data_IF_016094008367
#
_entry.id   IF_016094008367
#
_cell.length_a   1.000
_cell.length_b   1.000
_cell.length_c   1.000
_cell.angle_alpha   90.00
_cell.angle_beta   90.00
_cell.angle_gamma   90.00
#
_symmetry.space_group_name_H-M   'P 1'
#
loop_
_entity.id
_entity.type
_entity.pdbx_description
1 polymer ?
#
# COMPACT_ATOMS: atom_id res chain seq x y z
N UNK A 1 0.74 -96.38 43.48
CA UNK A 1 0.06 -96.11 45.23
C UNK A 1 -0.86 -95.55 44.97
N UNK A 2 -2.11 -95.65 45.60
CA UNK A 2 -3.21 -95.13 46.56
C UNK A 2 -4.16 -94.67 45.17
N UNK A 3 -5.21 -95.14 45.01
CA UNK A 3 -6.55 -95.63 45.30
C UNK A 3 -7.57 -94.34 45.61
N UNK A 4 -8.51 -95.36 45.13
CA UNK A 4 -10.48 -94.28 45.49
C UNK A 4 -10.36 -93.34 45.03
N UNK A 5 -11.49 -92.79 43.92
CA UNK A 5 -12.86 -93.31 43.89
C UNK A 5 -13.97 -92.66 43.93
N UNK A 6 -15.24 -92.91 42.74
CA UNK A 6 -16.19 -92.79 42.70
C UNK A 6 -17.13 -91.35 42.90
N UNK A 7 -18.07 -91.09 41.84
CA UNK A 7 -19.51 -89.66 41.90
C UNK A 7 -19.60 -89.51 40.67
N UNK A 8 -20.00 -90.23 40.19
CA UNK A 8 -22.10 -90.07 39.81
C UNK A 8 -22.35 -88.53 39.28
N UNK A 9 -23.04 -88.11 38.02
CA UNK A 9 -24.11 -87.55 38.22
C UNK A 9 -24.91 -87.18 36.57
N UNK A 10 -25.52 -88.06 35.86
CA UNK A 10 -27.03 -87.74 35.22
C UNK A 10 -27.11 -86.76 34.16
N UNK A 11 -27.64 -87.90 32.98
CA UNK A 11 -28.61 -87.45 32.35
C UNK A 11 -28.69 -85.79 31.68
N UNK A 12 -28.98 -85.86 30.07
CA UNK A 12 -30.23 -85.42 29.46
C UNK A 12 -30.44 -85.67 28.21
N UNK A 13 -31.57 -86.17 27.55
CA UNK A 13 -31.87 -86.58 26.34
C UNK A 13 -32.55 -86.04 25.45
N UNK A 14 -32.72 -86.10 24.23
CA UNK A 14 -33.45 -86.05 22.60
C UNK A 14 -34.29 -84.67 22.26
N UNK A 15 -33.40 -84.56 21.65
CA UNK A 15 -33.72 -84.00 19.98
C UNK A 15 -35.04 -83.27 19.83
N UNK A 16 -35.31 -82.40 18.94
CA UNK A 16 -35.20 -82.33 17.71
C UNK A 16 -35.00 -81.02 16.80
N UNK A 17 -34.73 -81.15 15.62
CA UNK A 17 -34.43 -79.60 14.20
C UNK A 17 -35.38 -78.95 14.04
N UNK A 18 -35.16 -78.21 13.65
CA UNK A 18 -35.38 -77.57 12.90
C UNK A 18 -34.82 -76.06 12.15
N UNK A 19 -34.22 -76.35 10.98
CA UNK A 19 -33.48 -74.72 10.26
C UNK A 19 -34.53 -73.88 9.91
N UNK A 20 -33.84 -72.80 9.74
CA UNK A 20 -34.18 -71.27 9.12
C UNK A 20 -32.82 -70.76 8.98
N UNK A 21 -32.49 -70.66 8.42
CA UNK A 21 -31.00 -69.72 7.82
C UNK A 21 -31.51 -68.65 6.78
N UNK A 22 -31.49 -67.65 7.63
CA UNK A 22 -31.40 -66.17 6.56
C UNK A 22 -30.38 -65.05 7.10
N UNK A 23 -29.43 -65.09 7.13
CA UNK A 23 -28.82 -63.59 6.19
C UNK A 23 -27.63 -62.85 7.59
N UNK A 24 -26.91 -62.96 7.47
CA UNK A 24 -25.73 -62.54 8.26
C UNK A 24 -25.74 -60.88 7.65
N UNK A 25 -26.34 -60.17 8.15
CA UNK A 25 -26.73 -58.78 7.59
C UNK A 25 -25.23 -58.45 8.30
N UNK A 26 -24.14 -58.07 7.95
CA UNK A 26 -22.91 -57.33 7.66
C UNK A 26 -23.78 -55.94 7.60
N UNK A 27 -24.31 -55.23 8.05
CA UNK A 27 -24.43 -53.80 8.33
C UNK A 27 -22.87 -53.00 7.87
N UNK A 28 -22.01 -53.68 7.07
CA UNK A 28 -21.39 -52.44 6.88
C UNK A 28 -21.27 -51.12 6.76
N UNK A 29 -21.34 -50.37 8.22
CA UNK A 29 -21.77 -49.25 7.82
C UNK A 29 -20.33 -48.26 6.26
N UNK A 30 -21.45 -47.62 5.44
CA UNK A 30 -20.81 -47.22 4.49
C UNK A 30 -20.29 -46.08 5.10
N UNK A 31 -18.41 -46.06 5.48
CA UNK A 31 -18.60 -44.60 6.16
C UNK A 31 -18.00 -43.73 4.76
N UNK A 32 -19.18 -42.57 4.42
CA UNK A 32 -18.29 -41.63 3.30
C UNK A 32 -17.20 -40.82 3.48
N UNK A 33 -16.17 -40.77 3.37
CA UNK A 33 -14.87 -39.99 3.57
C UNK A 33 -15.17 -39.35 2.51
N UNK A 34 -15.03 -38.06 2.66
CA UNK A 34 -14.71 -36.79 1.94
C UNK A 34 -13.30 -35.81 2.01
N UNK A 35 -11.89 -35.77 1.44
CA UNK A 35 -11.09 -34.96 1.25
C UNK A 35 -11.40 -33.70 1.04
N UNK A 36 -11.23 -32.51 1.08
CA UNK A 36 -11.27 -31.40 0.75
C UNK A 36 -9.65 -30.83 0.92
N UNK A 37 -9.35 -30.59 -0.29
CA UNK A 37 -7.66 -30.00 -0.40
C UNK A 37 -8.74 -28.43 -0.27
N UNK A 38 -8.12 -27.23 0.46
CA UNK A 38 -7.72 -26.17 -0.02
C UNK A 38 -6.88 -25.56 0.00
N UNK A 39 -6.39 -25.34 -1.29
CA UNK A 39 -5.25 -24.65 -1.13
C UNK A 39 -5.07 -23.21 -1.59
N UNK A 40 -4.98 -22.06 -1.36
CA UNK A 40 -4.37 -20.54 -1.56
C UNK A 40 -3.29 -20.14 -1.55
N UNK A 41 -2.82 -19.18 -2.39
CA UNK A 41 -1.49 -18.37 -2.11
C UNK A 41 -2.18 -16.94 -1.67
N UNK A 42 -1.82 -16.19 -0.29
CA UNK A 42 -1.78 -15.17 -0.11
C UNK A 42 -0.61 -14.07 -0.69
N UNK A 43 -0.69 -13.52 -1.31
CA UNK A 43 0.03 -12.59 -1.51
C UNK A 43 -0.26 -11.00 -1.06
N UNK A 44 0.43 -9.90 -0.50
CA UNK A 44 0.43 -9.04 0.35
C UNK A 44 1.81 -8.03 -0.90
N UNK A 45 1.88 -7.63 -1.75
CA UNK A 45 3.28 -6.91 -2.52
C UNK A 45 2.91 -5.80 -2.58
N UNK A 46 2.34 -4.63 -1.86
CA UNK A 46 2.30 -3.21 -1.83
C UNK A 46 2.30 -2.94 -0.56
N UNK A 47 3.14 -1.56 -0.24
CA UNK A 47 3.53 -0.93 0.86
C UNK A 47 1.77 -0.40 1.47
N UNK A 48 1.89 -0.19 2.47
CA UNK A 48 1.04 0.55 3.61
C UNK A 48 1.68 2.45 3.18
N UNK A 49 0.66 3.46 2.80
CA UNK A 49 1.20 4.72 2.82
C UNK A 49 0.67 5.08 4.17
N UNK A 50 1.92 5.93 4.97
CA UNK A 50 1.57 6.08 6.47
C UNK A 50 0.72 7.28 6.77
N UNK A 51 -0.15 7.10 7.48
CA UNK A 51 -1.09 8.40 7.26
C UNK A 51 -0.88 9.57 7.20
N UNK A 52 0.27 9.77 7.82
CA UNK A 52 1.53 11.27 8.02
C UNK A 52 1.66 12.00 6.45
N UNK A 53 1.83 10.98 5.62
CA UNK A 53 2.35 11.15 4.40
C UNK A 53 0.94 11.22 3.06
N UNK A 54 -0.09 10.31 3.37
CA UNK A 54 -1.37 10.68 2.77
C UNK A 54 -1.39 11.96 2.34
N UNK A 55 -1.78 12.59 3.32
CA UNK A 55 -2.29 13.74 3.85
C UNK A 55 -1.69 15.16 4.27
N UNK A 56 -0.73 15.51 3.88
CA UNK A 56 0.62 17.03 4.60
C UNK A 56 0.52 18.12 4.34
N UNK A 57 0.48 18.83 5.38
CA UNK A 57 0.33 19.96 5.34
C UNK A 57 1.86 20.58 5.34
N UNK A 58 2.56 20.94 4.43
CA UNK A 58 3.84 21.51 4.34
C UNK A 58 3.86 22.89 4.40
N UNK A 59 4.32 23.38 5.27
CA UNK A 59 4.81 24.98 5.75
C UNK A 59 5.55 25.07 4.83
N UNK A 60 6.16 26.09 3.95
CA UNK A 60 7.20 26.28 3.66
C UNK A 60 8.00 27.72 4.11
N UNK A 61 8.98 27.43 4.42
CA UNK A 61 9.33 28.88 5.19
C UNK A 61 9.40 30.36 4.52
N UNK A 62 9.05 31.57 5.18
CA UNK A 62 8.88 32.62 4.38
C UNK A 62 9.84 33.05 3.21
N UNK A 63 9.90 34.04 2.00
CA UNK A 63 10.95 34.45 1.54
C UNK A 63 10.47 36.04 0.91
N UNK A 64 11.73 36.52 1.16
CA UNK A 64 11.55 37.65 0.24
C UNK A 64 10.93 37.65 -1.08
N UNK A 65 10.20 38.56 -1.66
CA UNK A 65 9.81 38.71 -3.29
C UNK A 65 11.30 39.04 -3.94
N UNK A 66 12.64 39.64 -3.34
CA UNK A 66 13.75 40.29 -3.85
C UNK A 66 14.78 38.90 -3.81
N UNK A 67 14.46 37.91 -3.36
CA UNK A 67 15.01 36.35 -3.54
C UNK A 67 14.98 35.30 -4.67
N UNK A 68 13.69 35.75 -5.30
CA UNK A 68 13.07 35.37 -6.57
C UNK A 68 12.59 35.91 -7.56
N UNK A 69 13.16 37.36 -7.43
CA UNK A 69 13.03 37.77 -8.83
C UNK A 69 13.46 37.46 -10.08
N UNK A 70 12.55 37.77 -10.97
CA UNK A 70 13.01 36.94 -11.78
C UNK A 70 12.25 35.75 -12.49
N UNK A 71 12.28 35.64 -13.77
CA UNK A 71 11.76 34.05 -14.30
C UNK A 71 12.94 32.79 -13.99
N UNK A 72 11.70 31.85 -13.27
CA UNK A 72 12.77 30.50 -13.05
C UNK A 72 14.00 30.74 -11.98
N UNK A 73 14.20 31.77 -11.47
CA UNK A 73 14.99 32.16 -9.90
C UNK A 73 13.92 31.49 -9.02
N UNK A 74 14.54 30.26 -8.46
CA UNK A 74 13.99 29.59 -7.42
C UNK A 74 14.63 30.00 -5.86
N UNK A 75 13.92 29.57 -4.76
CA UNK A 75 14.55 30.07 -3.19
C UNK A 75 13.46 29.29 -2.48
N UNK A 76 14.18 29.15 -1.06
CA UNK A 76 13.25 28.57 -0.15
C UNK A 76 12.50 27.49 0.02
N UNK A 77 13.82 26.41 -0.64
CA UNK A 77 13.40 24.91 -0.80
C UNK A 77 13.19 24.34 1.23
N UNK A 78 12.29 23.03 0.74
CA UNK A 78 11.54 22.61 1.67
C UNK A 78 11.41 20.98 0.78
N UNK A 79 12.49 20.52 1.81
CA UNK A 79 12.31 18.37 1.66
C UNK A 79 11.28 18.03 2.29
N UNK A 80 10.20 16.99 1.23
CA UNK A 80 9.01 16.60 1.64
C UNK A 80 9.20 14.93 1.85
N UNK A 81 9.22 14.24 3.12
CA UNK A 81 9.20 12.82 2.72
C UNK A 81 7.65 12.36 2.84
N UNK A 82 7.70 11.02 1.69
CA UNK A 82 6.62 10.49 1.81
C UNK A 82 7.26 8.62 2.21
N UNK A 83 6.33 8.14 3.32
CA UNK A 83 6.33 7.11 4.34
C UNK A 83 6.22 5.70 3.21
N UNK A 84 6.75 5.50 3.46
CA UNK A 84 5.95 4.02 2.64
C UNK A 84 6.11 2.71 3.75
N UNK A 85 4.95 2.08 4.52
CA UNK A 85 5.11 1.34 5.87
C UNK A 85 4.64 -0.08 5.17
N UNK A 86 5.39 -1.09 6.14
CA UNK A 86 5.20 -2.07 5.88
C UNK A 86 4.93 -3.05 4.46
N UNK A 87 6.02 -2.88 3.64
CA UNK A 87 6.50 -3.05 2.44
C UNK A 87 6.17 -4.59 2.83
N UNK A 88 5.61 -5.40 1.61
CA UNK A 88 6.03 -6.80 1.43
C UNK A 88 6.63 -7.29 0.82
N UNK A 89 7.11 -8.59 0.04
CA UNK A 89 8.59 -9.03 -0.11
C UNK A 89 8.13 -8.57 -1.52
N UNK A 90 7.53 -8.44 -2.52
CA UNK A 90 7.41 -8.34 -4.12
C UNK A 90 7.81 -6.42 -4.23
N UNK A 91 7.31 -5.95 -2.93
CA UNK A 91 6.98 -4.18 -3.19
C UNK A 91 8.92 -3.73 -3.71
N UNK A 92 8.57 -4.03 -4.70
CA UNK A 92 10.44 -3.64 -5.37
C UNK A 92 10.65 -2.25 -6.17
N UNK A 93 9.63 -1.83 -6.57
CA UNK A 93 9.51 -0.28 -7.48
C UNK A 93 7.95 0.56 -7.10
N UNK A 94 8.03 1.42 -7.37
CA UNK A 94 6.60 2.72 -7.39
C UNK A 94 6.77 3.34 -8.65
N UNK A 95 5.55 3.24 -9.53
CA UNK A 95 5.75 4.64 -10.72
C UNK A 95 5.40 5.71 -9.52
N UNK A 96 5.21 6.97 -9.87
CA UNK A 96 5.14 8.12 -9.34
C UNK A 96 4.61 9.37 -10.62
N UNK A 97 3.36 9.50 -9.99
CA UNK A 97 3.55 10.52 -11.04
C UNK A 97 2.90 11.67 -9.97
N UNK A 98 2.93 13.47 -10.52
CA UNK A 98 1.90 14.60 -9.34
C UNK A 98 1.55 15.05 -10.64
N UNK A 99 0.40 15.88 -9.81
CA UNK A 99 -0.64 16.97 -11.10
C UNK A 99 -0.78 18.05 -9.34
N UNK A 100 -1.72 19.45 -10.26
CA UNK A 100 -2.10 20.05 -10.05
C UNK A 100 -2.71 21.26 -11.02
N UNK A 101 -2.97 22.49 -10.23
CA UNK A 101 -3.32 23.54 -10.90
C UNK A 101 -1.78 24.12 -11.46
N UNK A 102 -1.82 24.41 -12.58
CA UNK A 102 -0.25 24.87 -13.44
C UNK A 102 -0.41 26.75 -13.02
N UNK A 103 0.71 26.84 -12.98
CA UNK A 103 0.57 28.52 -13.06
C UNK A 103 0.76 29.55 -14.28
N UNK A 104 -0.16 29.83 -14.78
CA UNK A 104 -0.40 30.29 -15.94
C UNK A 104 0.70 31.13 -16.54
N UNK A 105 2.12 31.90 -16.32
CA UNK A 105 3.24 32.16 -16.76
C UNK A 105 4.02 31.26 -17.08
N UNK A 106 4.05 29.65 -16.20
CA UNK A 106 5.09 29.20 -15.94
C UNK A 106 4.15 27.20 -16.08
N UNK A 107 3.68 26.84 -17.12
CA UNK A 107 3.16 25.83 -16.74
C UNK A 107 3.82 24.46 -16.70
N UNK A 108 5.22 24.82 -16.09
CA UNK A 108 5.95 23.69 -15.36
C UNK A 108 6.07 23.91 -13.82
N UNK A 109 5.27 24.83 -13.26
CA UNK A 109 4.99 24.64 -11.88
C UNK A 109 3.84 25.22 -11.41
N UNK A 110 3.56 24.89 -10.32
CA UNK A 110 2.56 24.29 -9.43
C UNK A 110 2.03 25.65 -8.63
N UNK A 111 0.74 26.15 -9.79
CA UNK A 111 0.35 27.87 -9.81
C UNK A 111 -0.04 28.04 -8.18
N UNK A 112 -0.07 29.46 -7.31
CA UNK A 112 -0.56 29.93 -6.53
C UNK A 112 -2.21 29.96 -6.18
N UNK A 113 -2.53 29.18 -5.34
CA UNK A 113 -4.54 28.84 -5.24
C UNK A 113 -5.01 30.50 -4.68
N UNK A 114 -4.26 30.88 -4.23
CA UNK A 114 -4.97 32.00 -3.55
C UNK A 114 -4.64 33.37 -4.58
N UNK A 115 -5.91 34.03 -5.17
CA UNK A 115 -5.62 35.02 -5.95
C UNK A 115 -5.35 36.44 -5.24
N UNK A 116 -4.53 37.22 -6.15
CA UNK A 116 -3.96 38.20 -5.76
C UNK A 116 -5.04 39.22 -5.19
N UNK A 117 -6.05 39.28 -5.22
CA UNK A 117 -7.59 39.96 -5.14
C UNK A 117 -8.00 39.86 -3.31
N UNK A 118 -7.75 38.60 -3.27
CA UNK A 118 -7.43 37.45 -1.51
C UNK A 118 -6.09 37.66 -1.26
N UNK A 119 -5.44 38.65 -1.15
CA UNK A 119 -4.01 38.81 -0.74
C UNK A 119 -2.99 37.83 -1.13
N UNK A 120 -2.98 37.01 -2.45
CA UNK A 120 -2.11 35.96 -2.80
C UNK A 120 -1.11 36.92 -3.34
N UNK A 121 0.08 36.26 -3.55
CA UNK A 121 1.36 36.40 -3.77
C UNK A 121 1.14 36.41 -5.63
N UNK A 122 2.08 37.13 -6.29
CA UNK A 122 1.42 37.76 -7.83
C UNK A 122 3.02 37.35 -8.43
N UNK A 123 3.29 36.77 -9.45
CA UNK A 123 4.70 36.26 -10.14
C UNK A 123 5.26 35.32 -9.25
N UNK A 124 4.42 34.33 -8.56
CA UNK A 124 5.34 33.35 -8.19
C UNK A 124 4.91 31.70 -7.77
N UNK A 125 5.21 31.11 -8.59
CA UNK A 125 4.91 29.44 -8.12
C UNK A 125 5.66 28.55 -7.44
N UNK A 126 5.12 27.11 -7.67
CA UNK A 126 6.17 26.35 -6.84
C UNK A 126 7.02 25.14 -7.77
N UNK A 127 7.93 24.63 -7.82
CA UNK A 127 9.00 24.09 -8.46
C UNK A 127 8.80 22.75 -7.84
N UNK A 128 8.08 21.05 -7.76
CA UNK A 128 8.06 20.09 -6.99
C UNK A 128 9.16 19.52 -7.90
N UNK A 129 10.26 19.05 -6.75
CA UNK A 129 11.13 18.19 -7.91
C UNK A 129 10.96 16.75 -7.68
N UNK A 130 11.42 15.71 -8.01
CA UNK A 130 11.19 13.93 -7.85
C UNK A 130 12.67 14.31 -6.95
N UNK A 131 12.67 12.54 -6.66
CA UNK A 131 13.99 11.91 -5.54
C UNK A 131 15.47 12.64 -6.06
N UNK A 132 15.54 12.70 -7.32
CA UNK A 132 16.88 13.05 -7.81
C UNK A 132 17.32 15.03 -7.25
N UNK A 133 15.97 15.10 -6.90
CA UNK A 133 16.42 16.63 -6.51
C UNK A 133 16.85 17.87 -7.82
N UNK A 134 16.28 17.11 -8.57
CA UNK A 134 16.82 17.93 -10.13
C UNK A 134 15.69 17.92 -11.11
N UNK A 135 14.74 16.90 -11.61
CA UNK A 135 13.83 16.40 -12.66
C UNK A 135 12.60 17.33 -11.56
N UNK A 136 12.01 18.10 -12.42
CA UNK A 136 10.61 18.53 -11.65
C UNK A 136 9.57 17.61 -11.99
N UNK A 137 8.34 17.53 -11.39
CA UNK A 137 6.58 17.23 -11.87
C UNK A 137 6.51 18.15 -12.74
N UNK A 138 5.76 18.30 -13.75
CA UNK A 138 5.03 19.01 -14.24
C UNK A 138 3.21 18.90 -13.64
N UNK A 139 2.69 19.65 -13.80
CA UNK A 139 1.35 19.88 -12.63
C UNK A 139 0.17 19.40 -13.66
N UNK A 140 0.74 19.46 -14.92
CA UNK A 140 -0.58 18.38 -15.75
C UNK A 140 0.09 16.71 -15.95
N UNK A 141 0.88 16.62 -14.77
CA UNK A 141 0.64 14.87 -14.45
C UNK A 141 1.72 14.17 -15.78
N UNK A 142 2.26 15.01 -16.78
CA UNK A 142 3.17 14.55 -17.90
C UNK A 142 4.56 13.66 -17.01
N UNK A 143 5.07 13.95 -16.17
CA UNK A 143 6.33 13.48 -16.14
C UNK A 143 6.17 12.51 -14.80
N UNK A 144 6.52 11.58 -15.07
CA UNK A 144 6.73 9.96 -13.77
C UNK A 144 7.93 10.31 -13.71
N UNK A 145 8.21 9.54 -12.07
CA UNK A 145 9.24 9.17 -11.80
C UNK A 145 9.31 7.52 -11.30
N UNK A 146 10.30 6.56 -11.54
CA UNK A 146 10.28 5.32 -10.90
C UNK A 146 10.97 5.63 -9.79
N UNK A 147 10.61 5.41 -8.36
CA UNK A 147 11.53 4.82 -7.53
C UNK A 147 11.32 3.60 -7.02
N UNK A 148 12.61 2.75 -6.59
CA UNK A 148 13.36 1.70 -6.52
C UNK A 148 12.60 1.46 -4.87
N UNK A 149 12.10 0.53 -4.32
CA UNK A 149 11.71 -0.19 -2.84
C UNK A 149 12.54 -1.27 -2.40
N UNK A 150 13.18 -1.18 -1.46
CA UNK A 150 13.60 -2.32 -0.41
C UNK A 150 12.46 -3.06 -0.17
N UNK A 151 11.97 -4.08 -0.54
CA UNK A 151 11.37 -5.39 -0.44
C UNK A 151 11.24 -5.50 1.42
N UNK A 152 10.22 -5.85 2.32
CA UNK A 152 9.99 -6.31 3.76
C UNK A 152 10.58 -5.41 4.44
N UNK A 153 10.83 -3.87 3.90
CA UNK A 153 11.34 -2.74 4.72
C UNK A 153 10.22 -1.14 4.75
N UNK A 154 10.58 -0.79 5.63
CA UNK A 154 10.13 1.10 5.31
C UNK A 154 10.73 1.25 4.49
N UNK A 155 10.27 2.27 2.85
CA UNK A 155 10.97 2.84 2.26
C UNK A 155 10.25 4.42 2.59
N UNK A 156 11.58 5.38 2.34
CA UNK A 156 11.02 6.68 2.57
C UNK A 156 11.94 7.42 1.19
N UNK A 157 10.43 8.03 0.33
CA UNK A 157 10.88 8.69 -0.62
C UNK A 157 10.92 10.08 -0.48
N UNK A 158 12.34 11.19 -0.54
CA UNK A 158 12.63 12.40 -0.16
C UNK A 158 12.27 13.17 -1.42
N UNK A 159 11.41 14.13 -1.45
CA UNK A 159 11.00 15.09 -2.83
C UNK A 159 11.70 16.27 -1.99
N UNK A 160 11.61 17.15 -3.28
CA UNK A 160 11.93 18.96 -2.89
C UNK A 160 11.03 19.94 -3.24
N UNK A 161 10.43 21.01 -2.57
CA UNK A 161 9.82 22.13 -3.14
C UNK A 161 10.54 23.23 -3.12
N UNK A 162 10.45 24.15 -4.27
CA UNK A 162 10.96 25.41 -4.01
C UNK A 162 10.14 26.57 -4.77
N UNK A 163 10.08 27.57 -3.93
CA UNK A 163 9.71 29.03 -4.91
C UNK A 163 10.62 29.33 -6.25
N UNK A 164 9.39 29.71 -6.81
CA UNK A 164 9.72 30.31 -8.00
C UNK A 164 9.46 30.97 -8.70
N UNK A 165 10.09 32.22 -9.03
CA UNK A 165 9.59 33.73 -10.00
C UNK A 165 9.05 33.23 -11.01
N UNK A 166 7.95 33.89 -11.60
CA UNK A 166 7.48 33.62 -13.01
C UNK A 166 7.50 34.35 -14.04
N UNK A 167 7.74 35.83 -13.03
CA UNK A 167 7.47 36.78 -13.35
C UNK A 167 9.31 38.18 -13.73
N UNK A 168 9.03 39.10 -13.93
CA UNK A 168 10.18 39.88 -13.90
C UNK A 168 10.59 40.55 -12.60
N UNK A 169 9.14 40.57 -11.72
CA UNK A 169 8.92 40.89 -10.52
C UNK A 169 8.15 40.22 -10.06
N UNK A 170 8.24 39.85 -8.58
CA UNK A 170 7.33 39.06 -7.73
C UNK A 170 6.45 40.13 -6.74
N UNK A 171 5.29 39.83 -6.63
CA UNK A 171 4.85 40.76 -5.30
C UNK A 171 4.51 39.61 -4.22
N UNK A 172 4.58 40.80 -2.81
CA UNK A 172 4.31 40.11 -1.81
C UNK A 172 3.15 39.18 -1.50
N UNK A 173 2.82 38.36 -0.85
CA UNK A 173 1.48 37.67 -0.48
C UNK A 173 1.83 36.94 0.26
N UNK A 174 0.32 36.21 0.28
CA UNK A 174 0.11 34.93 0.68
C UNK A 174 0.25 33.39 -0.39
N UNK A 175 1.03 32.56 -0.42
CA UNK A 175 1.27 31.23 -0.95
C UNK A 175 0.83 30.25 -0.70
N UNK A 176 -0.62 29.87 -1.44
CA UNK A 176 -0.58 28.08 -1.29
C UNK A 176 -1.17 27.72 -2.35
N UNK A 177 -0.54 25.93 -2.52
CA UNK A 177 -0.66 25.06 -3.42
C UNK A 177 -1.13 23.75 -3.39
N UNK A 178 -1.94 23.10 -4.13
CA UNK A 178 -1.79 21.75 -3.52
C UNK A 178 -1.12 20.99 -5.19
N UNK A 179 -0.29 20.11 -4.01
CA UNK A 179 0.14 18.92 -5.41
C UNK A 179 -0.39 17.62 -4.85
N UNK A 180 -1.12 16.68 -5.80
CA UNK A 180 -1.56 15.65 -5.84
C UNK A 180 -0.27 14.59 -6.47
N UNK A 181 -0.20 13.41 -5.63
CA UNK A 181 0.26 12.42 -6.06
C UNK A 181 -0.27 11.00 -6.47
N UNK A 182 0.25 10.55 -7.02
CA UNK A 182 -0.14 9.02 -7.45
C UNK A 182 1.03 7.58 -7.51
N UNK A 183 1.42 6.68 -6.66
CA UNK A 183 2.19 5.56 -6.04
C UNK A 183 1.75 4.25 -6.88
N UNK A 184 1.74 3.92 -7.98
CA UNK A 184 1.62 2.74 -8.52
C UNK A 184 2.73 1.63 -8.34
N UNK A 185 2.62 0.76 -7.84
CA UNK A 185 3.18 -0.07 -7.31
C UNK A 185 3.54 -1.61 -8.67
N UNK A 186 5.17 -1.48 -8.97
CA UNK A 186 5.75 -2.12 -10.16
C UNK A 186 6.24 -3.71 -9.67
#
# INVERSE_FOLDING_TARGET
>A
MKTRGKGVLTQLSHSALLLIAVGMGNAYAATDTAIITITGKVVANTCTMSSGSATQTVTLNDIADRDIRGKGVTGGDKNISIVLKDCGTAASAVKVSAWGSADSEDNQAFGNAIAKSDGGADGVALYFYQTNGTTKYNPDGSVTETSNLTPSADNTLNYKASYVGTKDTVAAGSFMTVVNMNFEYL
#
